data_IF_830803296523
#
_entry.id   IF_830803296523
#
_cell.length_a   1.000
_cell.length_b   1.000
_cell.length_c   1.000
_cell.angle_alpha   90.00
_cell.angle_beta   90.00
_cell.angle_gamma   90.00
#
_symmetry.space_group_name_H-M   'P 1'
#
loop_
_entity.id
_entity.type
_entity.pdbx_description
1 polymer ?
#
# COMPACT_ATOMS: atom_id res chain seq x y z
N UNK A 1 -11.33 -2.63 18.67
CA UNK A 1 -9.89 -2.78 18.64
C UNK A 1 -9.77 -1.28 18.18
N UNK A 2 -9.62 0.19 19.11
CA UNK A 2 -8.81 1.01 18.64
C UNK A 2 -8.01 1.69 19.58
N UNK A 3 -7.38 1.33 20.63
CA UNK A 3 -6.70 1.82 21.68
C UNK A 3 -5.50 1.04 21.68
N UNK A 4 -5.09 0.02 20.81
CA UNK A 4 -3.82 -0.87 21.58
C UNK A 4 -2.42 -0.20 21.68
N UNK A 5 -2.37 0.28 20.21
CA UNK A 5 -0.97 1.44 19.63
C UNK A 5 -1.05 1.58 18.86
N UNK A 6 -0.82 3.23 19.20
CA UNK A 6 -0.58 4.37 17.84
C UNK A 6 0.48 3.61 17.00
N UNK A 7 0.04 3.67 16.05
CA UNK A 7 1.45 3.41 14.52
C UNK A 7 2.16 4.30 14.34
N UNK A 8 2.86 4.51 15.38
CA UNK A 8 4.23 5.76 15.20
C UNK A 8 5.15 5.73 14.16
N UNK A 9 5.35 4.45 13.36
CA UNK A 9 6.22 4.47 12.17
C UNK A 9 5.26 4.71 11.25
N UNK A 10 4.41 4.63 10.79
CA UNK A 10 3.35 4.96 9.94
C UNK A 10 3.17 6.63 10.12
N UNK A 11 2.80 6.67 11.20
CA UNK A 11 2.68 8.64 11.79
C UNK A 11 3.81 9.62 11.08
N UNK A 12 5.17 8.56 11.62
CA UNK A 12 6.23 9.45 11.59
C UNK A 12 6.69 9.33 9.72
N UNK A 13 6.20 8.12 8.89
CA UNK A 13 6.35 8.46 7.42
C UNK A 13 4.82 9.24 6.69
N UNK A 14 3.91 9.61 7.45
CA UNK A 14 2.97 10.48 7.23
C UNK A 14 2.89 11.84 7.15
N UNK A 15 3.64 12.16 8.20
CA UNK A 15 4.59 13.75 8.42
C UNK A 15 5.87 14.00 8.06
N UNK A 16 6.14 13.21 6.70
CA UNK A 16 7.44 13.11 5.83
C UNK A 16 7.21 13.86 4.63
N UNK A 17 5.86 13.36 4.17
CA UNK A 17 4.58 12.99 3.17
C UNK A 17 4.41 14.72 2.83
N UNK A 18 5.19 14.85 1.53
CA UNK A 18 4.93 16.16 1.26
C UNK A 18 3.52 16.46 0.57
N UNK A 19 3.19 15.61 -0.32
CA UNK A 19 2.09 16.10 -0.89
C UNK A 19 1.71 14.67 -1.47
N UNK A 20 -0.36 14.60 -1.63
CA UNK A 20 -0.48 13.69 -2.38
C UNK A 20 -0.91 13.88 -3.46
N UNK A 21 -1.51 14.97 -4.11
CA UNK A 21 -1.28 15.20 -5.68
C UNK A 21 -1.45 13.96 -7.06
N UNK A 22 -0.52 14.07 -6.71
CA UNK A 22 -0.03 12.47 -7.59
C UNK A 22 -1.13 11.30 -7.21
N UNK A 23 -1.62 11.06 -6.61
CA UNK A 23 -3.12 10.41 -6.46
C UNK A 23 -4.38 10.48 -7.03
N UNK A 24 -4.17 12.32 -6.31
CA UNK A 24 -5.27 12.95 -6.81
C UNK A 24 -5.20 13.03 -8.41
N UNK A 25 -4.11 12.92 -9.11
CA UNK A 25 -4.27 13.63 -10.90
C UNK A 25 -4.16 11.96 -11.04
N UNK A 26 -3.70 10.84 -10.16
CA UNK A 26 -4.02 9.50 -10.73
C UNK A 26 -5.77 8.83 -10.53
N UNK A 27 -6.02 9.28 -9.79
CA UNK A 27 -7.90 9.11 -9.63
C UNK A 27 -8.69 9.58 -10.29
N UNK A 28 -8.31 10.78 -11.38
CA UNK A 28 -8.77 11.62 -12.22
C UNK A 28 -9.98 11.01 -12.67
N UNK A 29 -10.91 11.19 -12.83
CA UNK A 29 -12.30 10.95 -13.53
C UNK A 29 -12.51 11.19 -14.95
N UNK A 30 -11.04 12.05 -15.64
CA UNK A 30 -11.46 12.77 -16.73
C UNK A 30 -10.94 12.40 -18.27
N UNK A 31 -10.40 10.95 -17.88
CA UNK A 31 -10.12 9.65 -19.00
C UNK A 31 -11.16 9.14 -18.61
N UNK A 32 -12.57 9.09 -19.65
CA UNK A 32 -13.39 7.72 -20.04
C UNK A 32 -12.59 6.49 -20.23
N UNK A 33 -12.70 5.85 -19.56
CA UNK A 33 -12.18 3.99 -19.73
C UNK A 33 -13.06 3.28 -20.98
N UNK A 34 -11.63 3.44 -21.62
CA UNK A 34 -12.52 2.70 -23.00
C UNK A 34 -12.88 1.41 -22.79
N UNK A 35 -12.05 0.64 -21.98
CA UNK A 35 -12.14 -1.32 -21.79
C UNK A 35 -12.36 -1.78 -20.60
N UNK A 36 -12.72 -0.89 -19.57
CA UNK A 36 -12.86 -1.16 -18.01
C UNK A 36 -13.79 -0.68 -17.23
N UNK A 37 -15.13 -1.26 -16.39
CA UNK A 37 -15.33 -0.81 -15.71
C UNK A 37 -14.08 -0.31 -14.37
N UNK A 38 -13.94 0.74 -14.04
CA UNK A 38 -13.39 1.47 -12.95
C UNK A 38 -12.77 0.26 -12.18
N UNK A 39 -11.06 -0.52 -12.40
CA UNK A 39 -10.82 -1.68 -11.22
C UNK A 39 -10.90 -0.73 -10.39
N UNK A 40 -11.45 -1.02 -8.91
CA UNK A 40 -11.33 -0.70 -7.39
C UNK A 40 -9.68 -0.97 -6.98
N UNK A 41 -8.75 0.07 -7.38
CA UNK A 41 -7.81 0.15 -6.90
C UNK A 41 -7.47 -0.32 -5.73
N UNK A 42 -6.70 -1.96 -6.01
CA UNK A 42 -6.13 -2.30 -4.69
C UNK A 42 -5.07 -1.76 -4.11
N UNK A 43 -4.95 -0.66 -3.25
CA UNK A 43 -3.70 0.14 -2.67
C UNK A 43 -2.92 -0.82 -2.09
N UNK A 44 -3.29 -1.82 -1.70
CA UNK A 44 -2.81 -2.89 -0.70
C UNK A 44 -1.28 -3.90 -1.60
N UNK A 45 -1.87 -3.92 -3.12
CA UNK A 45 -1.02 -4.06 -4.25
C UNK A 45 -0.09 -2.90 -4.62
N UNK A 46 -0.50 -1.81 -4.84
CA UNK A 46 0.47 -0.43 -5.33
C UNK A 46 1.66 -0.56 -3.98
N UNK A 47 0.97 -0.83 -2.62
CA UNK A 47 2.15 -0.14 -1.18
C UNK A 47 3.30 -1.45 -1.32
N UNK A 48 2.84 -2.47 -1.72
CA UNK A 48 3.19 -3.96 -1.75
C UNK A 48 4.39 -4.04 -2.39
N UNK A 49 3.78 -3.29 -3.99
CA UNK A 49 4.94 -3.52 -4.91
C UNK A 49 6.08 -2.19 -4.94
N UNK A 50 5.35 -1.06 -4.93
CA UNK A 50 6.10 -0.02 -4.35
C UNK A 50 7.53 -0.19 -3.03
N UNK A 51 7.08 -0.98 -1.78
CA UNK A 51 8.11 -1.52 -1.16
C UNK A 51 9.25 -2.33 -1.55
N UNK A 52 8.36 -3.39 -2.30
CA UNK A 52 9.40 -4.40 -3.16
C UNK A 52 10.22 -3.89 -4.08
N UNK A 53 9.97 -2.69 -4.82
CA UNK A 53 10.81 -2.15 -5.62
C UNK A 53 11.89 -1.30 -4.13
N UNK A 54 11.60 -0.32 -3.49
CA UNK A 54 12.56 -0.07 -2.46
C UNK A 54 13.17 -0.81 -2.18
N UNK A 55 12.82 -2.00 -1.32
CA UNK A 55 13.64 -2.97 -0.87
C UNK A 55 14.66 -3.83 -2.45
N UNK A 56 14.07 -3.94 -3.12
CA UNK A 56 15.28 -4.41 -4.37
C UNK A 56 16.46 -3.13 -4.49
N UNK A 57 16.31 -1.92 -4.54
CA UNK A 57 17.04 -0.72 -5.22
C UNK A 57 18.07 -1.14 -4.43
N UNK A 58 19.79 -0.75 -4.76
CA UNK A 58 21.17 -0.53 -4.23
C UNK A 58 20.81 0.77 -3.90
N UNK A 59 22.19 0.94 -2.62
CA UNK A 59 22.12 2.33 -2.04
C UNK A 59 21.43 2.93 -1.63
N UNK A 60 20.02 2.23 -0.70
CA UNK A 60 19.24 2.61 0.18
C UNK A 60 19.44 2.20 1.56
N UNK A 61 19.77 2.74 2.44
CA UNK A 61 20.22 2.43 3.81
C UNK A 61 19.50 1.45 4.26
N UNK A 62 19.34 0.71 5.40
CA UNK A 62 19.33 -0.32 5.84
C UNK A 62 18.23 -0.08 6.94
N UNK A 63 18.30 1.39 7.66
CA UNK A 63 17.20 1.52 8.49
C UNK A 63 16.07 2.69 7.60
N UNK A 64 16.57 2.81 6.51
CA UNK A 64 15.42 3.57 5.73
C UNK A 64 14.69 2.29 5.17
N UNK A 65 14.75 1.57 4.93
CA UNK A 65 14.42 -0.02 4.02
C UNK A 65 13.49 -0.34 5.92
N UNK A 66 13.71 -1.00 6.62
CA UNK A 66 13.59 -1.00 8.05
C UNK A 66 12.08 -0.57 8.60
N UNK A 67 12.50 1.29 8.56
CA UNK A 67 11.39 1.89 8.55
C UNK A 67 10.41 2.14 8.00
N UNK A 68 10.22 2.16 6.22
CA UNK A 68 9.48 1.81 5.64
C UNK A 68 8.36 0.70 5.83
N UNK A 69 9.26 -0.60 6.26
CA UNK A 69 8.42 -1.61 6.36
C UNK A 69 7.70 -2.04 8.01
N UNK A 70 8.23 -1.18 8.37
CA UNK A 70 7.57 -1.20 9.61
C UNK A 70 6.41 -0.22 9.29
N UNK A 71 6.25 0.68 9.06
CA UNK A 71 5.52 1.85 8.30
C UNK A 71 4.36 1.00 7.78
N UNK A 72 4.52 0.33 6.68
CA UNK A 72 3.65 0.11 5.61
C UNK A 72 3.16 -1.33 6.51
N UNK A 73 3.66 -2.18 7.38
CA UNK A 73 2.85 -3.04 8.40
C UNK A 73 2.39 -2.68 9.11
N UNK A 74 2.29 -1.60 10.03
CA UNK A 74 1.02 -0.40 10.33
C UNK A 74 -0.33 -0.14 9.77
N UNK A 75 0.18 0.52 8.32
CA UNK A 75 -0.57 1.33 7.30
C UNK A 75 -1.43 0.13 6.48
N UNK A 76 -1.06 -1.58 6.89
CA UNK A 76 -1.63 -2.35 6.44
C UNK A 76 -2.67 -3.11 7.44
N UNK A 77 -2.83 -2.75 8.35
CA UNK A 77 -4.06 -2.99 9.37
C UNK A 77 -4.89 -1.64 9.39
N UNK A 78 -4.99 -0.80 8.60
CA UNK A 78 -6.11 0.26 8.35
C UNK A 78 -5.93 -0.01 6.94
N UNK A 79 -5.59 -0.43 5.61
CA UNK A 79 -5.92 -0.33 4.33
C UNK A 79 -6.83 -1.37 3.96
N UNK A 80 -6.27 -2.39 4.74
CA UNK A 80 -6.73 -4.22 4.14
C UNK A 80 -8.28 -3.96 4.92
N UNK A 81 -8.90 -3.50 5.70
CA UNK A 81 -10.01 -3.33 6.37
C UNK A 81 -10.96 -2.25 5.35
N UNK A 82 -10.58 -1.28 5.06
CA UNK A 82 -11.00 -0.80 3.87
C UNK A 82 -11.06 -1.03 2.55
N UNK A 83 -10.29 -1.40 1.78
CA UNK A 83 -10.38 -2.47 0.55
C UNK A 83 -11.65 -3.42 0.87
N UNK A 84 -12.10 -4.27 1.57
CA UNK A 84 -13.09 -4.85 2.49
C UNK A 84 -14.05 -4.27 2.38
N UNK A 85 -14.51 -3.30 3.19
CA UNK A 85 -15.47 -2.48 3.14
C UNK A 85 -15.67 -1.48 1.81
N UNK A 86 -15.08 -1.19 0.99
CA UNK A 86 -15.14 -0.80 -0.60
C UNK A 86 -15.60 -2.06 -1.55
N UNK A 87 -14.91 -3.27 -1.56
CA UNK A 87 -15.19 -4.45 -2.55
C UNK A 87 -16.93 -5.17 -2.20
N UNK A 88 -17.46 -4.21 -2.21
CA UNK A 88 -19.21 -4.89 -1.83
C UNK A 88 -19.50 -5.54 -2.77
N UNK A 89 -18.71 -5.85 -4.01
CA UNK A 89 -19.05 -6.40 -4.73
C UNK A 89 -17.79 -7.69 -5.57
N UNK A 90 -16.96 -8.10 -4.66
CA UNK A 90 -16.06 -9.02 -4.50
C UNK A 90 -15.22 -8.72 -5.75
N UNK A 91 -14.88 -7.78 -6.69
CA UNK A 91 -14.44 -7.33 -7.58
C UNK A 91 -13.11 -7.42 -7.45
N UNK A 92 -12.34 -7.11 -6.46
CA UNK A 92 -10.83 -7.06 -5.91
C UNK A 92 -9.99 -8.11 -5.52
N UNK A 93 -10.71 -9.33 -5.27
CA UNK A 93 -10.10 -10.58 -4.61
C UNK A 93 -8.81 -10.94 -5.08
N UNK A 94 -8.59 -11.13 -6.21
CA UNK A 94 -8.08 -11.16 -7.06
C UNK A 94 -6.56 -10.52 -7.01
N UNK A 95 -6.90 -9.07 -6.79
CA UNK A 95 -5.93 -8.12 -6.21
C UNK A 95 -5.64 -8.08 -4.89
N UNK A 96 -6.19 -8.21 -4.45
CA UNK A 96 -5.78 -8.74 -2.74
C UNK A 96 -4.96 -9.80 -2.68
N UNK A 97 -5.57 -10.89 -3.38
CA UNK A 97 -4.53 -12.16 -2.95
C UNK A 97 -3.32 -11.74 -3.48
N UNK A 98 -2.96 -10.86 -4.78
CA UNK A 98 -2.08 -10.89 -5.49
C UNK A 98 -0.98 -9.80 -4.42
N UNK A 99 -1.76 -8.53 -3.47
CA UNK A 99 -0.87 -8.08 -3.07
C UNK A 99 -0.32 -8.87 -1.81
N UNK A 100 -1.21 -10.05 -0.92
CA UNK A 100 -0.48 -10.81 0.03
C UNK A 100 0.35 -12.03 -0.55
N UNK A 101 0.60 -11.63 -1.84
CA UNK A 101 1.29 -12.68 -2.09
C UNK A 101 2.80 -11.75 -2.28
N UNK A 102 2.72 -10.93 -3.25
CA UNK A 102 3.37 -9.63 -3.14
C UNK A 102 4.41 -9.29 -1.61
N UNK A 103 3.40 -9.60 -0.67
CA UNK A 103 4.31 -9.05 0.52
C UNK A 103 4.85 -9.82 1.37
N UNK A 104 4.50 -11.26 1.27
CA UNK A 104 5.30 -12.69 1.54
C UNK A 104 6.51 -12.23 1.01
N UNK A 105 6.46 -11.90 -0.70
CA UNK A 105 7.96 -12.24 -0.92
C UNK A 105 8.66 -10.70 -0.39
N UNK A 106 8.30 -9.86 0.41
CA UNK A 106 8.62 -8.51 0.84
C UNK A 106 9.61 -9.06 1.89
N UNK A 107 8.47 -9.91 2.79
CA UNK A 107 9.10 -10.12 4.49
C UNK A 107 9.84 -10.79 4.08
N UNK A 108 9.93 -11.95 2.68
CA UNK A 108 11.05 -13.10 2.83
C UNK A 108 12.31 -12.35 2.46
N UNK A 109 12.08 -11.49 2.40
CA UNK A 109 13.84 -10.41 1.24
C UNK A 109 14.08 -9.65 2.52
N UNK A 110 12.89 -9.91 3.23
CA UNK A 110 13.56 -8.69 4.62
C UNK A 110 14.64 -9.49 5.82
N UNK A 111 14.05 -10.92 5.99
CA UNK A 111 14.63 -11.94 6.94
C UNK A 111 16.47 -11.88 6.35
#
# INVERSE_FOLDING_TARGET
MGAKRQPRCLMKLMEKSTSFEGVLKFESDQVSLIICEEPLNCWSLSVATLTSIMIALPNVQNEEKNQLLRSVMEGFKYVRPMEKSLDVHKKIVNSTSAADFAWGLVEMRHK
#
